data_IF_235864330205
#
_entry.id   IF_235864330205
#
_cell.length_a   1.000
_cell.length_b   1.000
_cell.length_c   1.000
_cell.angle_alpha   90.00
_cell.angle_beta   90.00
_cell.angle_gamma   90.00
#
_symmetry.space_group_name_H-M   'P 1'
#
loop_
_entity.id
_entity.type
_entity.pdbx_description
1 polymer ?
#
# COMPACT_ATOMS: atom_id res chain seq x y z
N UNK A 1 -23.17 12.42 -0.08
CA UNK A 1 -21.87 12.90 0.06
C UNK A 1 -20.70 12.14 0.37
N UNK A 2 -20.20 11.37 -0.07
CA UNK A 2 -19.31 10.04 0.16
C UNK A 2 -17.90 11.61 0.45
N UNK A 3 -17.94 10.75 1.87
CA UNK A 3 -15.92 11.79 2.16
C UNK A 3 -14.84 11.16 1.49
N UNK A 4 -14.05 11.66 0.80
CA UNK A 4 -12.94 11.21 -0.16
C UNK A 4 -11.96 11.47 0.73
N UNK A 5 -10.98 10.37 0.98
CA UNK A 5 -9.90 10.37 1.94
C UNK A 5 -8.41 10.45 0.29
N UNK A 6 -7.88 12.07 0.67
CA UNK A 6 -7.08 12.12 -0.23
C UNK A 6 -5.75 11.60 0.00
N UNK A 7 -4.91 10.97 -1.08
CA UNK A 7 -3.80 10.87 -1.04
C UNK A 7 -2.56 12.01 -0.61
N UNK A 8 -1.47 11.27 -0.24
CA UNK A 8 -0.25 12.82 0.23
C UNK A 8 0.08 13.79 -1.04
N UNK A 9 -0.13 14.55 -0.97
CA UNK A 9 0.07 15.50 -2.09
C UNK A 9 1.66 15.66 -2.58
N UNK A 10 2.48 14.71 -3.14
CA UNK A 10 3.70 14.72 -3.57
C UNK A 10 3.70 15.35 -4.73
N UNK A 11 3.22 16.09 -6.20
CA UNK A 11 3.12 16.36 -7.04
C UNK A 11 3.54 17.81 -6.82
N UNK A 12 3.02 18.62 -6.26
CA UNK A 12 3.43 20.24 -6.00
C UNK A 12 4.48 20.70 -4.78
N UNK A 13 5.07 21.37 -4.98
CA UNK A 13 6.31 21.75 -4.10
C UNK A 13 5.57 22.23 -3.36
N UNK A 14 4.69 22.46 -2.86
CA UNK A 14 4.18 23.06 -1.50
C UNK A 14 3.45 21.88 -0.69
N UNK A 15 2.69 21.17 -1.53
CA UNK A 15 2.46 19.29 -1.19
C UNK A 15 3.61 18.84 -0.45
N UNK A 16 4.42 18.63 -1.26
CA UNK A 16 6.09 18.10 -0.84
C UNK A 16 6.49 18.48 0.34
N UNK A 17 6.85 20.51 0.44
CA UNK A 17 6.97 20.45 2.08
C UNK A 17 5.96 20.05 3.08
N UNK A 18 4.87 20.30 3.11
CA UNK A 18 4.01 19.82 3.73
C UNK A 18 3.91 18.65 4.11
N UNK A 19 4.15 17.40 3.17
CA UNK A 19 4.33 15.93 3.76
C UNK A 19 5.70 15.86 4.16
N UNK A 20 6.68 16.65 4.01
CA UNK A 20 8.05 16.63 4.22
C UNK A 20 7.90 17.13 5.72
N UNK A 21 7.37 18.12 6.43
CA UNK A 21 7.13 18.43 7.67
C UNK A 21 6.69 17.76 8.21
N UNK A 22 5.54 17.19 8.04
CA UNK A 22 4.97 16.17 8.45
C UNK A 22 5.45 14.95 8.92
N UNK A 23 6.43 14.27 8.28
CA UNK A 23 6.91 13.18 8.12
C UNK A 23 8.21 13.43 9.29
N UNK A 24 9.26 14.34 8.89
CA UNK A 24 9.89 14.26 9.40
C UNK A 24 9.41 14.89 11.18
N UNK A 25 8.41 15.37 11.18
CA UNK A 25 8.09 15.47 13.52
C UNK A 25 7.43 14.08 13.19
N UNK A 26 6.83 13.66 12.81
CA UNK A 26 6.24 12.01 13.40
C UNK A 26 7.16 10.84 13.64
N UNK A 27 8.54 11.23 12.67
CA UNK A 27 9.70 10.15 12.83
C UNK A 27 10.52 10.74 13.78
N UNK A 28 10.36 12.21 13.90
CA UNK A 28 11.75 12.61 15.52
C UNK A 28 10.22 12.16 16.52
N UNK A 29 9.21 12.48 16.51
CA UNK A 29 8.31 12.29 17.59
C UNK A 29 8.76 10.90 18.38
N UNK A 30 8.13 9.82 17.02
CA UNK A 30 8.18 8.42 17.47
C UNK A 30 9.99 7.51 16.96
N UNK A 31 10.92 8.57 16.94
CA UNK A 31 12.19 7.75 16.43
C UNK A 31 12.69 7.24 17.96
N UNK A 32 12.31 7.28 18.90
CA UNK A 32 12.57 6.93 20.18
C UNK A 32 13.45 8.40 20.93
N UNK A 33 12.66 9.14 20.96
CA UNK A 33 13.19 10.23 22.26
C UNK A 33 12.47 10.43 22.85
N UNK A 34 11.83 9.57 23.77
CA UNK A 34 10.99 9.80 24.89
C UNK A 34 9.62 9.90 24.92
N UNK A 35 9.05 9.49 23.15
CA UNK A 35 7.35 9.87 23.22
C UNK A 35 7.25 8.45 22.80
N UNK A 36 7.98 7.30 22.93
CA UNK A 36 8.05 6.10 22.73
C UNK A 36 8.54 5.70 20.96
N UNK A 37 8.43 4.52 20.75
CA UNK A 37 9.65 3.93 19.58
C UNK A 37 7.83 3.40 18.38
N UNK A 38 7.86 3.76 17.26
CA UNK A 38 6.95 3.39 16.55
C UNK A 38 8.59 2.28 15.72
N UNK A 39 8.08 1.37 15.07
CA UNK A 39 9.23 0.21 14.82
C UNK A 39 8.62 -0.60 13.55
N UNK A 40 7.37 -0.60 13.22
CA UNK A 40 6.58 -0.44 12.01
C UNK A 40 5.52 0.81 11.49
N UNK A 41 5.99 1.45 10.32
CA UNK A 41 5.35 1.82 9.80
C UNK A 41 4.24 1.75 8.67
N UNK A 42 2.89 2.48 8.39
CA UNK A 42 2.30 1.58 6.91
C UNK A 42 2.06 3.27 6.73
N UNK A 43 2.27 3.59 5.51
CA UNK A 43 1.87 4.24 4.59
C UNK A 43 1.30 4.55 3.65
N UNK A 44 -0.18 5.20 4.01
CA UNK A 44 -1.66 4.90 3.56
C UNK A 44 -2.65 3.91 3.56
N UNK A 45 -3.74 4.19 3.42
CA UNK A 45 -4.21 2.40 3.90
C UNK A 45 -5.10 1.62 2.86
N UNK A 46 -4.50 0.49 1.42
CA UNK A 46 -5.15 0.08 0.72
C UNK A 46 -5.04 0.59 -0.35
N UNK A 47 -4.10 1.07 -1.11
CA UNK A 47 -3.38 2.35 -1.85
C UNK A 47 -3.67 1.83 -3.16
N UNK A 48 -4.31 0.43 -3.95
CA UNK A 48 -4.89 0.30 -4.51
C UNK A 48 -6.34 0.79 -4.90
N UNK A 49 -6.76 1.41 -3.91
CA UNK A 49 -8.17 1.93 -4.03
C UNK A 49 -8.57 3.26 -3.50
N UNK A 50 -8.75 4.43 -4.67
CA UNK A 50 -8.30 5.57 -4.58
C UNK A 50 -10.07 5.58 -3.85
N UNK A 51 -10.42 4.97 -3.01
CA UNK A 51 -11.72 5.84 -2.13
C UNK A 51 -10.90 5.76 -0.91
N UNK A 52 -9.65 5.38 -0.94
CA UNK A 52 -9.12 5.84 0.78
C UNK A 52 -7.89 6.89 0.22
N UNK A 53 -7.50 7.16 -1.01
CA UNK A 53 -6.62 7.88 -1.31
C UNK A 53 -6.37 8.60 -2.79
N UNK A 54 -7.34 8.91 -2.83
CA UNK A 54 -7.81 9.84 -3.54
C UNK A 54 -7.02 11.25 -4.34
N UNK A 55 -6.35 11.21 -5.49
CA UNK A 55 -5.90 11.99 -6.03
C UNK A 55 -6.53 12.63 -7.37
N UNK A 56 -8.04 11.44 -7.96
CA UNK A 56 -8.26 11.92 -9.79
C UNK A 56 -8.07 10.58 -10.44
N UNK A 57 -8.95 10.46 -11.36
CA UNK A 57 -8.96 8.99 -12.20
C UNK A 57 -8.02 9.73 -13.07
N UNK A 58 -7.27 8.08 -13.36
CA UNK A 58 -5.60 8.28 -13.65
C UNK A 58 -5.41 6.54 -14.02
N UNK A 59 -4.42 6.42 -14.81
CA UNK A 59 -4.24 4.92 -15.34
C UNK A 59 -3.08 4.75 -14.04
N UNK A 60 -3.07 3.29 -13.41
CA UNK A 60 -2.30 2.81 -12.47
C UNK A 60 -0.42 2.55 -12.46
N UNK A 61 -0.35 3.44 -13.85
CA UNK A 61 1.26 3.98 -14.12
C UNK A 61 1.54 5.09 -13.02
N UNK A 62 0.72 6.21 -13.59
CA UNK A 62 0.66 7.05 -13.21
C UNK A 62 0.38 7.64 -11.66
N UNK A 63 -0.65 6.94 -11.03
CA UNK A 63 -1.10 6.81 -9.75
C UNK A 63 0.19 6.18 -8.98
N UNK A 64 0.44 5.22 -9.10
CA UNK A 64 1.50 4.46 -8.48
C UNK A 64 3.07 5.30 -8.48
N UNK A 65 2.90 6.43 -9.39
CA UNK A 65 4.30 6.95 -9.51
C UNK A 65 4.15 8.14 -8.34
N UNK A 66 2.85 8.82 -7.94
CA UNK A 66 2.71 9.95 -7.60
C UNK A 66 2.83 9.24 -5.86
N UNK A 67 1.97 7.96 -6.17
CA UNK A 67 2.25 7.70 -4.20
C UNK A 67 3.64 7.03 -3.88
N UNK A 68 4.42 6.59 -4.76
CA UNK A 68 6.02 6.23 -4.60
C UNK A 68 6.54 7.34 -4.06
N UNK A 69 6.31 8.50 -5.05
CA UNK A 69 6.84 9.75 -4.24
C UNK A 69 6.56 10.19 -3.08
N UNK A 70 5.72 10.28 -2.78
CA UNK A 70 5.10 10.54 -1.11
C UNK A 70 5.66 9.36 0.02
N UNK A 71 5.46 8.11 -0.55
CA UNK A 71 6.08 6.88 0.10
C UNK A 71 7.43 7.36 0.44
N UNK A 72 8.29 7.51 -0.20
CA UNK A 72 9.89 8.20 -0.52
C UNK A 72 10.33 9.03 0.34
N UNK A 73 9.32 10.08 0.86
CA UNK A 73 9.23 11.05 1.52
C UNK A 73 8.98 10.59 2.96
N UNK A 74 8.19 10.10 3.43
CA UNK A 74 8.25 9.11 4.78
C UNK A 74 9.45 8.09 4.81
N UNK A 75 9.69 7.62 4.22
CA UNK A 75 10.61 6.57 3.75
C UNK A 75 11.58 7.70 4.57
N UNK A 76 12.25 8.39 4.19
CA UNK A 76 13.88 8.76 4.13
C UNK A 76 13.70 9.54 5.30
N UNK A 77 12.58 10.31 5.91
CA UNK A 77 12.69 10.89 7.17
C UNK A 77 12.31 9.65 8.46
N UNK A 78 11.81 8.78 8.49
CA UNK A 78 11.92 7.45 8.65
C UNK A 78 12.90 6.93 9.05
N UNK A 79 13.67 6.42 8.34
CA UNK A 79 15.07 5.62 8.30
C UNK A 79 16.08 7.00 8.77
N UNK A 80 16.34 8.09 8.27
CA UNK A 80 16.95 9.57 9.31
C UNK A 80 16.65 9.25 10.57
N UNK A 81 15.80 8.89 10.93
CA UNK A 81 15.62 8.96 12.96
C UNK A 81 16.15 7.41 13.33
N UNK A 82 15.62 6.45 12.61
CA UNK A 82 15.42 5.30 12.81
C UNK A 82 15.64 4.43 11.71
N UNK A 83 16.67 4.10 11.50
CA UNK A 83 17.59 3.21 10.48
C UNK A 83 17.31 1.51 10.63
N UNK A 84 16.43 0.91 11.86
CA UNK A 84 16.06 0.03 11.98
C UNK A 84 14.56 0.00 11.65
N UNK A 85 13.60 0.81 11.66
CA UNK A 85 12.51 0.73 11.60
C UNK A 85 11.89 0.39 10.37
N UNK A 86 10.98 -0.12 10.18
CA UNK A 86 10.09 -1.02 8.74
C UNK A 86 9.18 0.14 8.25
N UNK A 87 9.01 0.26 6.80
CA UNK A 87 8.29 0.97 6.01
C UNK A 87 7.52 -0.33 5.56
N UNK A 88 5.81 0.60 5.41
CA UNK A 88 5.26 -0.44 4.31
C UNK A 88 3.89 0.42 4.15
N UNK A 89 4.01 -0.30 2.79
CA UNK A 89 2.36 0.52 1.96
C UNK A 89 1.36 -0.76 2.42
N UNK A 90 0.28 -0.49 2.03
CA UNK A 90 -0.87 -1.81 2.43
C UNK A 90 -1.76 -2.13 1.00
N UNK A 91 -2.28 -2.56 0.48
CA UNK A 91 -3.48 -3.12 -0.69
C UNK A 91 -4.24 -3.81 0.56
N UNK A 92 -5.49 -3.66 -0.37
CA UNK A 92 -6.57 -4.79 -0.19
C UNK A 92 -6.47 -5.78 -1.09
N UNK A 93 -7.60 -7.31 -0.62
CA UNK A 93 -7.53 -8.72 -0.89
C UNK A 93 -7.62 -8.61 -2.47
N UNK A 94 -7.86 -7.71 -3.15
CA UNK A 94 -8.30 -7.56 -4.06
C UNK A 94 -7.04 -7.89 -5.41
N UNK A 95 -6.64 -9.05 -5.83
CA UNK A 95 -5.41 -9.10 -5.79
C UNK A 95 -5.33 -9.33 -7.63
N UNK A 96 -6.47 -9.39 -8.36
CA UNK A 96 -6.61 -9.59 -9.65
C UNK A 96 -8.22 -9.30 -10.15
N UNK A 97 -9.05 -8.33 -9.47
CA UNK A 97 -10.26 -8.34 -9.37
C UNK A 97 -11.14 -7.01 -9.23
N UNK A 98 -11.96 -6.49 -9.67
CA UNK A 98 -12.68 -5.54 -9.92
C UNK A 98 -12.00 -3.93 -10.25
N UNK A 99 -11.05 -4.56 -10.64
CA UNK A 99 -9.94 -2.90 -11.27
C UNK A 99 -11.27 -2.40 -12.79
N UNK A 100 -10.93 -0.91 -12.14
CA UNK A 100 -11.57 -0.27 -13.54
C UNK A 100 -10.39 0.60 -13.75
N UNK A 101 -9.28 0.52 -13.88
CA UNK A 101 -8.40 1.01 -14.25
C UNK A 101 -8.01 2.72 -14.21
N UNK A 102 -9.25 3.29 -12.90
CA UNK A 102 -8.74 4.57 -13.05
C UNK A 102 -9.33 5.18 -11.42
N UNK A 103 -9.26 4.44 -11.21
CA UNK A 103 -9.96 4.54 -8.81
C UNK A 103 -9.83 3.48 -8.70
N UNK A 104 -9.98 2.24 -9.38
CA UNK A 104 -9.73 1.39 -8.67
C UNK A 104 -8.98 0.36 -9.67
N UNK A 105 -7.32 -0.15 -8.71
CA UNK A 105 -6.14 -0.97 -9.54
C UNK A 105 -6.32 -2.31 -8.72
N UNK A 106 -5.74 -3.28 -9.34
CA UNK A 106 -5.30 -5.15 -8.95
C UNK A 106 -4.52 -4.67 -7.97
N UNK A 107 -4.14 -5.29 -6.64
CA UNK A 107 -3.16 -5.26 -5.67
C UNK A 107 -1.82 -5.52 -6.31
N UNK A 108 -1.93 -6.68 -7.40
CA UNK A 108 -0.83 -7.12 -7.97
C UNK A 108 0.00 -6.19 -9.04
N UNK A 109 -0.58 -5.35 -9.64
CA UNK A 109 -0.39 -4.13 -11.05
C UNK A 109 0.52 -3.06 -9.64
N UNK A 110 -0.21 -3.18 -8.92
CA UNK A 110 0.07 -1.86 -7.53
C UNK A 110 1.43 -2.04 -7.55
N UNK A 111 1.65 -3.52 -7.05
CA UNK A 111 2.67 -4.45 -6.09
C UNK A 111 4.32 -3.80 -6.95
N UNK A 112 3.56 -4.44 -8.35
CA UNK A 112 4.64 -4.27 -9.69
C UNK A 112 5.54 -3.33 -10.26
N UNK A 113 4.54 -2.60 -10.10
CA UNK A 113 4.54 -1.10 -10.78
C UNK A 113 5.20 -0.33 -9.37
N UNK A 114 4.94 -0.17 -8.38
CA UNK A 114 5.52 0.41 -7.13
C UNK A 114 7.29 0.13 -7.12
N UNK A 115 7.41 -2.00 -7.00
CA UNK A 115 8.75 -2.39 -7.24
C UNK A 115 9.67 -1.83 -8.14
N UNK A 116 9.24 -1.54 -9.51
CA UNK A 116 9.71 -0.99 -10.62
C UNK A 116 9.79 0.43 -10.57
N UNK A 117 8.98 1.43 -10.03
CA UNK A 117 9.24 2.28 -9.79
C UNK A 117 10.92 2.75 -8.41
N UNK A 118 10.35 1.54 -7.53
CA UNK A 118 11.90 1.68 -6.47
C UNK A 118 13.13 1.68 -7.01
N UNK A 119 12.91 0.67 -7.69
CA UNK A 119 14.29 0.15 -8.36
C UNK A 119 14.54 1.12 -9.76
N UNK A 120 13.99 1.61 -10.10
CA UNK A 120 14.04 3.02 -11.25
C UNK A 120 14.95 4.41 -10.72
N UNK A 121 14.23 4.20 -9.19
CA UNK A 121 14.38 5.61 -8.70
C UNK A 121 15.49 5.33 -7.80
N UNK A 122 16.20 4.13 -7.24
CA UNK A 122 16.79 3.93 -5.85
C UNK A 122 16.33 3.30 -5.01
N UNK A 123 16.96 2.00 -4.95
CA UNK A 123 16.37 1.01 -4.06
C UNK A 123 16.28 1.60 -2.90
N UNK A 124 14.98 0.73 -2.54
CA UNK A 124 14.68 1.31 -0.94
C UNK A 124 14.12 0.27 -0.42
N UNK A 125 14.54 -0.22 0.79
CA UNK A 125 13.72 -1.65 1.29
C UNK A 125 12.24 -1.05 2.27
N UNK A 126 11.19 -1.87 1.52
CA UNK A 126 10.13 -1.35 2.33
C UNK A 126 9.27 -2.79 2.04
N UNK A 127 8.49 -3.17 2.73
CA UNK A 127 7.06 -4.19 2.77
C UNK A 127 5.91 -3.77 2.53
N UNK A 128 4.90 -5.36 2.26
CA UNK A 128 3.74 -4.82 2.12
C UNK A 128 3.02 -5.45 3.66
N UNK A 129 1.89 -4.38 3.68
CA UNK A 129 0.53 -4.47 4.91
C UNK A 129 -0.44 -5.21 4.18
N UNK A 130 -0.16 -6.36 3.79
CA UNK A 130 -1.62 -6.32 3.15
C UNK A 130 -3.06 -7.03 4.10
N UNK A 131 -4.02 -6.58 3.66
CA UNK A 131 -5.38 -7.00 3.95
C UNK A 131 -5.91 -8.10 3.33
N UNK A 132 -5.80 -9.25 3.87
CA UNK A 132 -6.37 -10.83 3.71
C UNK A 132 -8.28 -10.77 4.06
N UNK A 133 -8.88 -10.11 3.78
CA UNK A 133 -10.06 -10.04 4.33
C UNK A 133 -11.22 -11.47 3.88
N UNK A 134 -11.91 -11.98 4.51
CA UNK A 134 -13.00 -12.95 4.01
C UNK A 134 -13.83 -12.32 3.15
N UNK A 135 -14.19 -13.20 2.17
CA UNK A 135 -15.71 -12.78 1.09
C UNK A 135 -16.44 -13.46 1.05
N UNK A 136 -17.75 -12.81 1.26
CA UNK A 136 -17.75 -11.52 1.64
C UNK A 136 -17.15 -11.09 2.99
N UNK A 137 -17.18 -9.76 2.61
CA UNK A 137 -16.25 -9.04 4.22
C UNK A 137 -16.90 -9.46 5.46
N UNK A 138 -18.17 -9.48 5.37
CA UNK A 138 -19.16 -9.80 6.36
C UNK A 138 -18.68 -11.49 7.35
N UNK A 139 -18.44 -12.06 6.70
CA UNK A 139 -18.65 -13.24 6.82
C UNK A 139 -17.19 -13.70 7.09
N UNK A 140 -16.72 -14.33 8.58
CA UNK A 140 -15.81 -14.33 9.05
C UNK A 140 -15.17 -16.35 8.38
N UNK A 141 -16.18 -16.84 7.84
CA UNK A 141 -15.98 -18.44 7.48
C UNK A 141 -14.89 -18.29 6.08
N UNK A 142 -13.47 -17.57 6.52
CA UNK A 142 -12.73 -17.78 5.44
C UNK A 142 -12.07 -18.95 4.22
N UNK A 143 -12.84 -19.55 5.35
CA UNK A 143 -12.12 -21.42 4.47
C UNK A 143 -13.51 -21.68 3.69
N UNK A 144 -14.22 -21.08 3.39
CA UNK A 144 -15.54 -21.80 2.83
C UNK A 144 -15.31 -20.54 1.59
N UNK A 145 -14.63 -19.71 1.32
CA UNK A 145 -14.53 -18.42 0.28
C UNK A 145 -14.35 -18.73 -1.08
N UNK A 146 -13.80 -20.42 -0.76
CA UNK A 146 -13.46 -20.83 -2.33
C UNK A 146 -14.46 -21.08 -2.72
N UNK A 147 -15.73 -21.29 -2.16
CA UNK A 147 -17.27 -21.58 -2.54
C UNK A 147 -17.63 -20.08 -3.59
N UNK A 148 -17.09 -19.02 -3.39
CA UNK A 148 -17.74 -18.02 -4.45
C UNK A 148 -16.94 -17.76 -5.90
N UNK A 149 -15.73 -18.80 -5.84
CA UNK A 149 -15.12 -18.76 -7.03
C UNK A 149 -14.19 -17.35 -7.31
N UNK A 150 -14.31 -16.75 -6.29
CA UNK A 150 -13.26 -15.32 -6.80
C UNK A 150 -11.85 -15.75 -5.95
N UNK A 151 -12.04 -16.84 -5.13
CA UNK A 151 -10.86 -16.94 -4.43
C UNK A 151 -10.07 -18.76 -4.68
N UNK A 152 -9.19 -19.21 -5.52
CA UNK A 152 -8.96 -19.91 -5.88
C UNK A 152 -6.80 -19.98 -5.75
N UNK A 153 -6.51 -21.37 -5.86
CA UNK A 153 -5.22 -21.51 -5.83
C UNK A 153 -4.00 -21.43 -6.82
N UNK A 154 -4.68 -20.52 -8.00
CA UNK A 154 -3.88 -20.02 -8.70
C UNK A 154 -3.23 -18.33 -8.78
N UNK A 155 -2.29 -18.29 -9.48
CA UNK A 155 -1.78 -16.89 -9.35
C UNK A 155 -2.23 -15.79 -9.90
N UNK A 156 -3.23 -16.48 -11.05
CA UNK A 156 -4.21 -15.35 -11.79
C UNK A 156 -5.16 -15.45 -11.11
N UNK A 157 -5.56 -15.90 -9.30
CA UNK A 157 -6.60 -15.56 -8.61
C UNK A 157 -7.34 -14.10 -8.48
N UNK A 158 -8.62 -13.70 -8.82
CA UNK A 158 -8.83 -12.98 -8.61
C UNK A 158 -9.03 -12.31 -7.15
N UNK A 159 -9.22 -13.23 -5.77
CA UNK A 159 -9.05 -12.83 -4.53
C UNK A 159 -7.65 -13.12 -4.37
N UNK A 160 -6.81 -12.99 -3.36
CA UNK A 160 -6.20 -13.56 -2.30
C UNK A 160 -6.26 -12.98 -1.19
N UNK A 161 -6.90 -13.80 0.05
CA UNK A 161 -6.92 -13.70 1.40
C UNK A 161 -6.39 -14.81 2.45
N UNK A 162 -6.77 -14.82 3.50
CA UNK A 162 -6.46 -15.87 4.37
C UNK A 162 -6.15 -17.43 3.99
N UNK A 163 -7.37 -17.63 3.35
CA UNK A 163 -7.77 -19.25 2.51
C UNK A 163 -6.47 -19.41 1.80
N UNK A 164 -6.23 -18.30 0.69
CA UNK A 164 -5.16 -18.61 -0.44
C UNK A 164 -4.14 -17.84 -0.66
N UNK A 165 -3.43 -17.62 1.11
CA UNK A 165 -2.88 -16.36 1.80
C UNK A 165 -1.44 -16.85 0.74
N UNK A 166 -0.92 -18.46 0.60
CA UNK A 166 0.48 -19.00 0.23
C UNK A 166 0.90 -18.39 -1.27
N UNK A 167 -0.37 -18.04 -1.98
CA UNK A 167 -0.34 -17.40 -3.57
C UNK A 167 0.44 -16.36 -3.07
N UNK A 168 0.44 -14.81 -2.54
CA UNK A 168 1.18 -14.07 -2.19
C UNK A 168 2.52 -14.12 -1.54
N UNK A 169 2.82 -15.15 -0.40
CA UNK A 169 4.24 -15.50 -0.50
C UNK A 169 4.97 -16.41 -1.56
N UNK A 170 4.19 -17.15 -2.01
CA UNK A 170 5.32 -17.69 -3.34
C UNK A 170 5.00 -16.79 -4.28
N UNK A 171 4.59 -15.78 -4.78
CA UNK A 171 4.65 -14.63 -5.69
C UNK A 171 5.69 -13.80 -5.38
N UNK A 172 6.33 -13.29 -3.92
CA UNK A 172 7.34 -12.59 -3.32
C UNK A 172 8.86 -13.43 -3.67
N UNK A 173 8.76 -14.97 -3.43
CA UNK A 173 10.05 -15.56 -3.56
C UNK A 173 10.63 -16.24 -4.92
N UNK A 174 9.39 -15.50 -6.25
CA UNK A 174 10.05 -15.55 -7.53
C UNK A 174 10.72 -14.38 -7.58
#
# INVERSE_FOLDING_TARGET
NGVNYYMFNAATQAGFEDIKAIASFLAEHYGGTGNGTISNWIIGNEINNQAWNYIGPMDVDSYVKEYERAFRVFYTAIKSTSANARVFFSTDYNWNYEADGSLKYNAKDVIEKFNANVRAGGQIDWGLAYHPYSVPLTEPEFWDDASTGLVTWSEDSPIVNIANLSILTDYFQK
#
